data_IF_908882214886
#
_entry.id   IF_908882214886
#
_cell.length_a   1.000
_cell.length_b   1.000
_cell.length_c   1.000
_cell.angle_alpha   90.00
_cell.angle_beta   90.00
_cell.angle_gamma   90.00
#
_symmetry.space_group_name_H-M   'P 1'
#
loop_
_entity.id
_entity.type
_entity.pdbx_description
1 polymer ?
#
# COMPACT_ATOMS: atom_id res chain seq x y z
N UNK A 1 -13.04 20.85 -4.67
CA UNK A 1 -14.06 21.16 -3.89
C UNK A 1 -13.27 21.24 -2.28
N UNK A 2 -12.93 22.37 -1.96
CA UNK A 2 -12.73 22.36 -0.59
C UNK A 2 -13.38 21.80 0.58
N UNK A 3 -13.09 21.20 1.33
CA UNK A 3 -13.99 20.85 2.69
C UNK A 3 -13.73 20.88 4.09
N UNK A 4 -13.89 21.21 5.02
CA UNK A 4 -13.91 20.96 6.12
C UNK A 4 -14.93 20.30 6.86
N UNK A 5 -14.33 18.83 7.47
CA UNK A 5 -15.09 17.97 8.29
C UNK A 5 -15.22 18.49 9.72
N UNK A 6 -16.81 18.87 10.25
CA UNK A 6 -16.64 18.68 11.35
C UNK A 6 -16.36 18.05 12.63
N UNK A 7 -16.44 16.62 12.25
CA UNK A 7 -15.73 15.60 12.66
C UNK A 7 -14.05 15.43 12.99
N UNK A 8 -13.86 16.09 11.76
CA UNK A 8 -12.53 15.61 11.51
C UNK A 8 -11.43 17.08 12.09
N UNK A 9 -12.02 18.05 12.40
CA UNK A 9 -11.59 19.02 12.11
C UNK A 9 -10.50 19.94 10.92
N UNK A 10 -10.18 19.10 9.98
CA UNK A 10 -9.28 19.21 9.42
C UNK A 10 -9.91 19.67 7.85
N UNK A 11 -9.21 20.53 6.88
CA UNK A 11 -9.16 21.22 6.00
C UNK A 11 -8.25 20.05 4.90
N UNK A 12 -9.13 19.72 3.83
CA UNK A 12 -8.75 18.83 2.63
C UNK A 12 -9.42 19.46 1.59
N UNK A 13 -8.77 19.11 0.06
CA UNK A 13 -8.91 18.95 -1.12
C UNK A 13 -9.33 18.28 -1.63
N UNK A 14 -10.81 17.87 -2.18
CA UNK A 14 -11.22 16.52 -2.72
C UNK A 14 -11.39 17.04 -4.31
N UNK A 15 -11.19 16.17 -5.12
CA UNK A 15 -11.27 15.83 -7.02
C UNK A 15 -12.72 15.09 -7.17
N UNK A 16 -12.96 14.09 -6.38
CA UNK A 16 -14.07 13.54 -6.51
C UNK A 16 -14.80 12.64 -5.17
N UNK A 17 -16.52 13.20 -4.95
CA UNK A 17 -17.17 12.55 -4.26
C UNK A 17 -16.77 12.19 -2.30
N UNK A 18 -17.00 12.97 -1.79
CA UNK A 18 -17.06 13.15 -0.53
C UNK A 18 -17.82 11.47 0.77
N UNK A 19 -17.37 11.35 1.56
CA UNK A 19 -17.14 10.13 2.25
C UNK A 19 -18.65 9.76 2.49
N UNK A 20 -19.04 8.21 2.88
CA UNK A 20 -20.30 7.51 2.97
C UNK A 20 -20.97 8.02 3.98
N UNK A 21 -20.22 8.62 4.94
CA UNK A 21 -21.04 9.08 6.61
C UNK A 21 -22.36 9.72 6.37
N UNK A 22 -22.51 11.10 5.36
CA UNK A 22 -23.35 11.59 5.37
C UNK A 22 -24.60 11.45 4.49
N UNK A 23 -23.88 10.19 3.43
CA UNK A 23 -25.03 10.24 1.81
C UNK A 23 -26.55 9.27 2.65
N UNK A 24 -26.89 9.43 3.79
CA UNK A 24 -27.83 8.37 3.87
C UNK A 24 -28.95 9.41 3.74
N UNK A 25 -28.74 11.02 4.29
CA UNK A 25 -30.18 11.57 4.46
C UNK A 25 -29.77 12.78 3.85
N UNK A 26 -28.31 14.05 3.95
CA UNK A 26 -28.14 15.37 3.60
C UNK A 26 -26.99 15.52 2.50
N UNK A 27 -27.04 16.30 2.05
CA UNK A 27 -25.92 16.62 0.91
C UNK A 27 -24.90 17.77 1.35
N UNK A 28 -23.80 18.00 0.99
CA UNK A 28 -22.77 19.03 1.25
C UNK A 28 -23.24 20.58 0.84
N UNK A 29 -23.03 21.41 1.23
CA UNK A 29 -23.91 23.09 0.94
C UNK A 29 -21.92 23.70 0.68
N UNK A 30 -22.21 23.89 -0.41
CA UNK A 30 -20.83 25.30 -1.32
C UNK A 30 -21.03 26.24 -0.76
N UNK A 31 -19.95 27.07 -0.60
CA UNK A 31 -19.68 28.65 -0.31
C UNK A 31 -18.35 29.06 -1.61
N UNK A 32 -18.79 29.63 -2.16
CA UNK A 32 -17.76 30.31 -2.83
C UNK A 32 -17.07 30.99 -1.79
N UNK A 33 -15.82 31.26 -1.85
CA UNK A 33 -14.86 31.76 -1.42
C UNK A 33 -14.08 32.95 -2.58
N UNK A 34 -13.28 33.90 -1.92
CA UNK A 34 -12.33 34.70 -2.77
C UNK A 34 -11.40 34.44 -3.93
N UNK A 35 -10.95 34.95 -5.08
CA UNK A 35 -10.52 34.38 -6.41
C UNK A 35 -11.29 33.69 -6.86
N UNK A 36 -12.25 32.69 -6.70
CA UNK A 36 -13.15 32.16 -7.29
C UNK A 36 -12.62 30.54 -6.95
N UNK A 37 -12.86 30.61 -5.86
CA UNK A 37 -12.45 29.05 -5.40
C UNK A 37 -14.02 28.60 -4.25
N UNK A 38 -13.78 27.69 -4.07
CA UNK A 38 -15.20 27.05 -3.71
C UNK A 38 -14.81 26.02 -2.07
N UNK A 39 -15.32 26.46 -1.69
CA UNK A 39 -15.51 25.29 -0.40
C UNK A 39 -17.01 24.53 0.22
N UNK A 40 -17.05 23.19 0.40
CA UNK A 40 -18.20 22.80 1.16
C UNK A 40 -17.98 22.59 2.53
N UNK A 41 -19.13 22.56 3.06
CA UNK A 41 -18.94 21.81 4.32
C UNK A 41 -19.76 20.34 4.88
N UNK A 42 -19.65 19.99 5.69
CA UNK A 42 -20.66 19.08 6.11
C UNK A 42 -21.97 19.62 6.35
N UNK A 43 -23.22 18.56 6.41
CA UNK A 43 -24.23 19.01 6.62
C UNK A 43 -24.62 19.24 8.47
N UNK A 44 -23.98 18.49 8.95
CA UNK A 44 -23.86 18.92 10.53
C UNK A 44 -23.72 20.34 11.17
N UNK A 45 -22.72 21.43 10.06
CA UNK A 45 -22.81 22.77 10.52
C UNK A 45 -23.56 23.61 9.92
N UNK A 46 -24.31 24.34 10.99
CA UNK A 46 -25.26 25.27 10.56
C UNK A 46 -25.00 26.54 10.41
N UNK A 47 -23.68 27.17 10.43
CA UNK A 47 -22.94 28.11 10.70
C UNK A 47 -21.99 28.78 9.25
N UNK A 48 -22.27 29.48 8.47
CA UNK A 48 -21.17 30.10 7.20
C UNK A 48 -19.83 29.71 8.41
N UNK A 49 -18.56 30.18 6.86
CA UNK A 49 -17.66 30.02 7.59
C UNK A 49 -17.33 31.53 8.20
N UNK A 50 -16.45 31.50 9.30
CA UNK A 50 -16.07 32.87 9.88
C UNK A 50 -14.81 33.20 8.68
N UNK A 51 -14.73 34.94 8.80
CA UNK A 51 -13.29 35.70 8.23
C UNK A 51 -12.19 35.04 8.38
N UNK A 52 -11.73 34.56 9.56
CA UNK A 52 -10.68 34.31 10.19
C UNK A 52 -10.27 32.59 9.33
N UNK A 53 -11.67 31.92 9.36
CA UNK A 53 -11.26 30.23 8.67
C UNK A 53 -11.19 30.67 7.18
N UNK A 54 -11.80 31.53 6.75
CA UNK A 54 -11.70 32.00 4.94
C UNK A 54 -10.25 32.35 4.33
N UNK A 55 -9.47 33.18 5.78
CA UNK A 55 -8.62 33.66 5.80
C UNK A 55 -7.59 32.36 5.91
N UNK A 56 -7.79 31.59 6.57
CA UNK A 56 -6.68 30.13 7.30
C UNK A 56 -6.57 29.16 6.25
N UNK A 57 -8.00 29.25 5.36
CA UNK A 57 -8.16 28.14 3.94
C UNK A 57 -7.35 28.62 2.71
N UNK A 58 -7.80 29.93 2.80
CA UNK A 58 -6.75 30.91 1.80
C UNK A 58 -5.36 30.87 2.07
N UNK A 59 -4.54 31.02 2.96
CA UNK A 59 -3.25 30.77 3.18
C UNK A 59 -2.39 29.50 2.82
N UNK A 60 -3.72 28.17 2.59
CA UNK A 60 -3.53 27.11 2.48
C UNK A 60 -2.96 26.68 1.16
N UNK A 61 -4.10 27.28 0.39
CA UNK A 61 -4.43 26.98 -1.57
C UNK A 61 -2.86 27.26 -1.84
N UNK A 62 -1.95 28.03 -1.58
CA UNK A 62 -0.74 27.76 -2.38
C UNK A 62 0.13 26.62 -2.32
N UNK A 63 0.05 26.18 -0.64
CA UNK A 63 0.77 24.87 -0.19
C UNK A 63 0.25 23.63 -0.81
N UNK A 64 -1.26 23.81 -1.14
CA UNK A 64 -2.43 22.51 -1.87
C UNK A 64 -1.97 22.51 -2.85
N UNK A 65 -1.91 23.79 -3.76
CA UNK A 65 -1.49 24.25 -5.53
C UNK A 65 -0.48 23.78 -5.67
N UNK A 66 0.82 23.70 -4.65
CA UNK A 66 2.78 23.10 -5.02
C UNK A 66 2.88 21.94 -4.20
N UNK A 67 1.70 21.20 -3.62
CA UNK A 67 1.53 19.93 -3.81
C UNK A 67 1.61 19.06 -5.04
N UNK A 68 2.19 18.89 -5.78
CA UNK A 68 2.42 18.94 -7.07
C UNK A 68 1.05 17.67 -7.42
N UNK A 69 0.73 17.84 -8.82
CA UNK A 69 0.11 17.22 -9.51
C UNK A 69 0.53 15.67 -8.87
N UNK A 70 0.24 14.52 -8.54
CA UNK A 70 1.15 13.45 -7.96
C UNK A 70 0.57 13.34 -9.79
N UNK A 71 1.39 13.02 -10.35
CA UNK A 71 1.66 12.31 -11.75
C UNK A 71 0.29 11.86 -12.14
N UNK A 72 -0.12 12.48 -12.93
CA UNK A 72 -1.73 11.37 -13.64
C UNK A 72 -0.38 11.03 -14.34
N UNK A 73 0.16 9.32 -13.49
CA UNK A 73 0.12 8.57 -14.11
C UNK A 73 -0.94 7.62 -14.38
N UNK A 74 -2.15 8.79 -15.79
CA UNK A 74 -2.57 8.23 -16.47
C UNK A 74 -1.93 7.15 -17.03
N UNK A 75 -1.76 5.80 -16.22
CA UNK A 75 -1.45 4.63 -16.84
C UNK A 75 -2.76 4.18 -17.70
N UNK A 76 -2.58 4.69 -19.29
CA UNK A 76 -2.59 4.37 -20.21
C UNK A 76 -1.75 3.71 -20.65
N UNK A 77 -0.79 2.83 -19.49
CA UNK A 77 -0.27 1.81 -20.52
C UNK A 77 -1.01 0.63 -21.13
N UNK A 78 -0.80 0.69 -22.41
CA UNK A 78 -1.41 0.04 -23.21
C UNK A 78 -0.49 -1.40 -22.81
N UNK A 79 -1.68 -2.62 -22.32
CA UNK A 79 -0.99 -3.88 -21.88
C UNK A 79 -0.09 -4.21 -22.35
N UNK A 80 1.21 -4.44 -22.40
CA UNK A 80 2.12 -4.67 -23.01
C UNK A 80 3.26 -5.90 -22.61
N UNK A 81 2.41 -7.12 -23.45
CA UNK A 81 2.97 -8.43 -22.96
C UNK A 81 4.17 -9.15 -24.01
N UNK A 82 4.98 -9.13 -22.83
CA UNK A 82 6.27 -9.81 -24.16
C UNK A 82 6.06 -10.80 -25.01
N UNK A 83 6.67 -11.13 -26.00
CA UNK A 83 6.72 -11.75 -26.86
C UNK A 83 6.40 -13.17 -27.07
N UNK A 84 7.19 -13.80 -26.04
CA UNK A 84 6.96 -14.93 -25.35
C UNK A 84 6.18 -15.54 -24.44
N UNK A 85 5.20 -14.88 -23.68
CA UNK A 85 4.24 -14.92 -23.53
C UNK A 85 2.46 -14.58 -24.08
N UNK A 86 2.75 -14.02 -25.18
CA UNK A 86 1.64 -14.15 -26.09
C UNK A 86 0.63 -15.31 -26.67
N UNK A 87 1.80 -16.40 -26.50
CA UNK A 87 0.70 -17.41 -26.63
C UNK A 87 -0.18 -17.79 -25.31
N UNK A 88 0.26 -18.07 -24.39
CA UNK A 88 -0.31 -17.97 -23.06
C UNK A 88 -1.67 -16.80 -23.02
N UNK A 89 -1.50 -15.69 -22.96
CA UNK A 89 -1.95 -14.55 -23.23
C UNK A 89 -3.34 -15.17 -23.87
N UNK A 90 -2.89 -15.09 -25.76
CA UNK A 90 -3.88 -15.28 -26.36
C UNK A 90 -5.03 -16.52 -25.74
N UNK A 91 -3.98 -17.49 -25.02
CA UNK A 91 -5.29 -18.33 -24.71
C UNK A 91 -5.69 -17.75 -23.63
N UNK A 92 -5.71 -16.74 -23.31
CA UNK A 92 -6.49 -15.85 -21.64
C UNK A 92 -8.24 -15.76 -22.65
N UNK A 93 -7.61 -14.88 -23.94
CA UNK A 93 -8.05 -14.03 -24.51
C UNK A 93 -9.39 -14.44 -25.31
N UNK A 94 -9.14 -15.90 -25.48
CA UNK A 94 -10.06 -16.92 -25.91
C UNK A 94 -11.44 -17.52 -25.37
N UNK A 95 -10.93 -17.32 -23.40
CA UNK A 95 -12.11 -17.29 -22.59
C UNK A 95 -12.90 -16.13 -22.80
N UNK A 96 -12.65 -15.45 -23.57
CA UNK A 96 -13.95 -14.46 -23.34
C UNK A 96 -15.16 -14.62 -24.14
N UNK A 97 -14.80 -15.70 -25.19
CA UNK A 97 -16.21 -16.36 -26.32
C UNK A 97 -16.74 -16.69 -25.26
N UNK A 98 -16.55 -17.52 -23.97
CA UNK A 98 -16.93 -18.53 -23.14
C UNK A 98 -18.39 -17.60 -22.40
N UNK A 99 -19.24 -17.67 -22.40
CA UNK A 99 -20.27 -17.06 -21.45
C UNK A 99 -20.58 -16.92 -20.29
N UNK A 100 -19.84 -18.24 -19.83
CA UNK A 100 -19.28 -18.53 -18.13
C UNK A 100 -18.74 -17.50 -17.69
N UNK A 101 -16.90 -17.13 -18.81
CA UNK A 101 -16.11 -16.31 -18.08
C UNK A 101 -17.03 -14.95 -18.42
N UNK A 102 -16.82 -13.78 -16.83
CA UNK A 102 -16.96 -12.61 -17.28
C UNK A 102 -15.73 -11.70 -17.85
N UNK A 103 -14.64 -12.18 -16.71
CA UNK A 103 -13.26 -10.96 -16.86
C UNK A 103 -12.19 -11.86 -16.67
N UNK A 104 -10.98 -11.18 -17.25
CA UNK A 104 -9.85 -12.06 -16.91
C UNK A 104 -8.81 -11.04 -16.44
N UNK A 105 -7.94 -11.25 -15.34
CA UNK A 105 -7.04 -10.06 -15.15
C UNK A 105 -5.57 -10.73 -14.62
N UNK A 106 -4.60 -10.48 -14.95
CA UNK A 106 -3.00 -10.69 -14.39
C UNK A 106 -2.41 -9.84 -13.98
N UNK A 107 -1.88 -10.16 -12.91
CA UNK A 107 -1.15 -9.06 -12.23
C UNK A 107 0.15 -8.92 -12.76
N UNK A 108 0.63 -7.34 -12.94
CA UNK A 108 2.17 -6.94 -13.68
C UNK A 108 3.03 -8.40 -13.53
N UNK A 109 3.10 -8.79 -15.16
CA UNK A 109 3.80 -9.92 -15.46
C UNK A 109 5.13 -9.46 -15.23
N UNK A 110 5.83 -10.31 -14.11
CA UNK A 110 7.06 -9.83 -13.72
C UNK A 110 7.93 -10.88 -15.09
N UNK A 111 7.98 -10.52 -16.41
CA UNK A 111 8.62 -11.15 -17.50
C UNK A 111 9.80 -11.29 -16.96
N UNK A 112 10.26 -10.75 -15.93
CA UNK A 112 12.15 -10.31 -15.55
C UNK A 112 11.76 -11.77 -14.88
N UNK A 113 11.54 -12.14 -13.99
CA UNK A 113 12.18 -12.92 -12.69
C UNK A 113 11.82 -14.02 -12.53
N UNK A 114 10.44 -14.69 -13.11
CA UNK A 114 9.82 -15.71 -13.18
C UNK A 114 9.51 -16.09 -14.67
N UNK A 115 10.78 -16.09 -16.10
CA UNK A 115 10.34 -16.22 -17.25
C UNK A 115 9.34 -17.54 -17.83
N UNK A 116 9.21 -18.79 -16.59
CA UNK A 116 8.51 -19.74 -17.89
C UNK A 116 6.84 -19.78 -17.01
N UNK A 117 6.72 -18.92 -16.22
CA UNK A 117 5.21 -18.39 -15.41
C UNK A 117 4.67 -17.12 -16.19
N UNK A 118 3.01 -17.55 -16.24
CA UNK A 118 1.94 -16.63 -16.82
C UNK A 118 0.62 -16.62 -15.45
N UNK A 119 0.58 -15.67 -14.95
CA UNK A 119 -0.62 -15.99 -14.06
C UNK A 119 -1.91 -15.20 -14.42
N UNK A 120 -3.32 -16.09 -14.18
CA UNK A 120 -4.12 -14.74 -14.13
C UNK A 120 -5.22 -15.41 -13.95
N UNK A 121 -6.07 -13.98 -12.94
CA UNK A 121 -7.59 -14.67 -12.30
C UNK A 121 -8.93 -14.74 -13.32
N UNK A 122 -9.47 -15.82 -13.56
CA UNK A 122 -10.32 -15.92 -14.44
C UNK A 122 -11.80 -15.61 -13.43
N UNK A 123 -12.77 -14.61 -14.18
CA UNK A 123 -14.20 -14.35 -13.16
C UNK A 123 -15.14 -14.94 -13.80
N UNK A 124 -15.82 -16.28 -13.32
CA UNK A 124 -16.75 -17.03 -13.96
C UNK A 124 -18.18 -17.11 -13.35
N UNK A 125 -18.99 -17.65 -13.76
CA UNK A 125 -20.74 -17.51 -13.54
C UNK A 125 -21.18 -18.81 -14.60
N UNK A 126 -21.42 -19.60 -14.00
CA UNK A 126 -22.53 -19.80 -12.23
C UNK A 126 -20.92 -19.98 -11.47
N UNK A 127 -20.92 -20.01 -9.98
CA UNK A 127 -19.84 -20.45 -9.02
C UNK A 127 -19.07 -21.40 -8.97
N UNK A 128 -18.42 -21.50 -9.60
CA UNK A 128 -17.41 -22.90 -9.66
C UNK A 128 -16.55 -22.50 -8.34
N UNK A 129 -16.64 -23.88 -7.46
CA UNK A 129 -15.24 -24.12 -6.30
C UNK A 129 -13.67 -23.59 -6.95
N UNK A 130 -13.27 -22.42 -6.09
CA UNK A 130 -11.72 -21.41 -6.84
C UNK A 130 -10.77 -22.64 -6.72
N UNK A 131 -10.41 -23.18 -8.11
CA UNK A 131 -10.06 -24.18 -8.50
C UNK A 131 -8.67 -23.12 -9.77
N UNK A 132 -7.54 -23.56 -9.01
CA UNK A 132 -5.84 -23.32 -9.96
C UNK A 132 -5.89 -24.35 -11.07
N UNK A 133 -5.80 -24.02 -12.08
CA UNK A 133 -5.29 -24.77 -13.19
C UNK A 133 -4.13 -24.70 -13.27
N UNK A 134 -3.31 -25.16 -14.10
CA UNK A 134 -1.79 -25.11 -14.27
C UNK A 134 -1.85 -25.92 -15.93
N UNK A 135 -1.50 -24.99 -17.16
CA UNK A 135 -1.18 -25.70 -18.32
C UNK A 135 0.02 -25.44 -18.55
N UNK A 136 0.39 -26.04 -19.04
CA UNK A 136 1.97 -26.09 -19.85
C UNK A 136 1.48 -25.68 -21.68
N UNK A 137 1.68 -24.53 -21.90
CA UNK A 137 2.12 -23.87 -23.59
C UNK A 137 3.20 -23.53 -24.06
N UNK A 138 3.49 -24.15 -24.49
CA UNK A 138 5.35 -24.15 -25.04
C UNK A 138 6.17 -24.39 -23.70
N UNK A 139 6.85 -23.21 -24.02
CA UNK A 139 7.62 -23.72 -22.38
C UNK A 139 6.92 -22.32 -21.06
N UNK A 140 5.67 -22.08 -21.01
CA UNK A 140 5.32 -21.42 -20.17
C UNK A 140 3.68 -21.86 -19.59
N UNK A 141 4.26 -22.12 -18.15
CA UNK A 141 3.72 -22.66 -17.37
C UNK A 141 2.32 -21.55 -16.87
N UNK A 142 1.31 -21.29 -17.82
CA UNK A 142 0.02 -20.66 -17.54
C UNK A 142 -0.80 -21.29 -16.11
N UNK A 143 -0.85 -20.33 -15.58
CA UNK A 143 -1.32 -20.64 -13.85
C UNK A 143 -2.80 -19.74 -13.94
N UNK A 144 -3.75 -20.47 -13.60
CA UNK A 144 -5.44 -20.21 -14.00
C UNK A 144 -6.00 -20.16 -12.16
N UNK A 145 -6.09 -19.11 -12.06
CA UNK A 145 -7.43 -18.90 -10.77
C UNK A 145 -8.82 -18.43 -11.22
N UNK A 146 -9.79 -19.80 -11.05
CA UNK A 146 -10.86 -19.70 -10.98
C UNK A 146 -11.79 -18.95 -10.30
N UNK A 147 -12.44 -17.95 -10.36
CA UNK A 147 -12.98 -17.11 -8.78
C UNK A 147 -14.31 -16.71 -9.85
N UNK A 148 -15.64 -16.66 -8.69
CA UNK A 148 -16.74 -16.13 -8.50
C UNK A 148 -16.90 -14.86 -8.61
N UNK A 149 -17.50 -14.15 -9.33
CA UNK A 149 -17.89 -12.33 -9.36
C UNK A 149 -17.90 -12.28 -7.32
N UNK A 150 -18.85 -12.40 -7.05
CA UNK A 150 -18.97 -12.51 -5.74
C UNK A 150 -17.91 -12.73 -4.96
N UNK A 151 -16.68 -13.66 -5.20
CA UNK A 151 -15.80 -14.10 -4.36
C UNK A 151 -14.69 -12.48 -4.65
N UNK A 152 -14.42 -12.72 -5.47
CA UNK A 152 -13.73 -11.80 -6.42
C UNK A 152 -14.16 -10.10 -5.72
N UNK A 153 -15.29 -9.95 -5.82
CA UNK A 153 -15.81 -8.73 -5.38
C UNK A 153 -15.59 -8.52 -3.39
N UNK A 154 -16.09 -9.72 -2.79
CA UNK A 154 -15.81 -9.55 -1.32
C UNK A 154 -14.58 -9.64 -1.18
N UNK A 155 -13.28 -9.80 -2.04
CA UNK A 155 -11.70 -9.81 -2.07
C UNK A 155 -11.73 -8.48 -1.85
N UNK A 156 -11.28 -7.91 -3.38
CA UNK A 156 -11.35 -6.38 -3.66
C UNK A 156 -11.97 -5.86 -2.86
N UNK A 157 -13.12 -5.93 -2.25
CA UNK A 157 -14.10 -4.56 -1.48
C UNK A 157 -13.44 -4.47 -0.07
N UNK A 158 -12.71 -5.76 0.48
CA UNK A 158 -11.93 -5.89 2.25
C UNK A 158 -10.79 -5.31 1.82
N UNK A 159 -10.00 -5.68 0.34
CA UNK A 159 -8.42 -4.96 0.37
C UNK A 159 -8.97 -2.97 0.14
N UNK A 160 -9.85 -2.70 -0.52
CA UNK A 160 -10.50 -1.46 -0.74
C UNK A 160 -11.11 -0.66 0.45
N UNK A 161 -11.99 -0.84 0.99
CA UNK A 161 -12.36 -0.78 2.41
C UNK A 161 -11.70 -0.47 3.79
N UNK A 162 -10.83 -1.72 3.59
CA UNK A 162 -9.59 -2.02 4.41
C UNK A 162 -8.08 -1.18 4.30
N UNK A 163 -7.99 -0.60 3.40
CA UNK A 163 -6.92 -0.38 2.15
C UNK A 163 -5.93 0.08 3.54
N UNK A 164 -5.88 1.10 4.61
CA UNK A 164 -5.41 0.89 5.78
C UNK A 164 -4.64 0.18 6.39
N UNK A 165 -5.40 -1.42 6.37
CA UNK A 165 -4.94 -2.52 7.27
C UNK A 165 -3.77 -3.32 5.90
N UNK A 166 -4.43 -2.90 4.93
CA UNK A 166 -3.60 -3.58 3.72
C UNK A 166 -2.61 -3.15 3.19
N UNK A 167 -1.58 -3.76 2.92
CA UNK A 167 0.04 -3.82 3.23
C UNK A 167 -0.13 -3.30 1.12
N UNK A 168 -1.08 -3.66 0.19
CA UNK A 168 -1.12 -3.84 -0.92
C UNK A 168 -2.74 -3.44 -1.58
N UNK A 169 -2.72 -2.78 -3.06
CA UNK A 169 -3.85 -2.91 -3.67
C UNK A 169 -3.62 -3.24 -4.58
N UNK A 170 -3.96 -4.69 -5.08
CA UNK A 170 -3.65 -5.37 -5.99
C UNK A 170 -4.26 -5.49 -7.06
N UNK A 171 -5.57 -4.74 -7.34
CA UNK A 171 -6.64 -4.88 -8.28
C UNK A 171 -6.38 -3.40 -8.69
N UNK A 172 -5.74 -2.30 -8.19
CA UNK A 172 -5.25 -0.96 -8.53
C UNK A 172 -4.17 -0.89 -9.39
N UNK A 173 -3.24 -2.30 -9.57
CA UNK A 173 -1.91 -2.27 -10.46
C UNK A 173 -2.32 -3.58 -11.30
N UNK A 174 -3.61 -4.18 -11.48
CA UNK A 174 -3.64 -5.50 -12.22
C UNK A 174 -3.98 -4.96 -13.48
N UNK A 175 -3.14 -5.87 -14.58
CA UNK A 175 -4.14 -5.56 -15.70
C UNK A 175 -5.41 -6.28 -16.47
N UNK A 176 -6.15 -5.31 -16.71
CA UNK A 176 -7.83 -5.97 -17.35
C UNK A 176 -7.09 -6.68 -19.05
N UNK A 177 -7.29 -8.13 -19.06
CA UNK A 177 -7.32 -8.52 -20.01
C UNK A 177 -7.78 -8.53 -20.96
N UNK A 178 -10.07 -8.74 -20.07
CA UNK A 178 -10.95 -8.54 -20.55
C UNK A 178 -11.87 -8.62 -19.31
N UNK A 179 -13.23 -7.59 -19.87
CA UNK A 179 -13.88 -7.33 -18.65
C UNK A 179 -15.37 -6.77 -19.62
N UNK A 180 -16.33 -7.81 -19.56
CA UNK A 180 -17.22 -7.99 -20.74
C UNK A 180 -18.19 -6.90 -19.69
N UNK A 181 -18.41 -6.75 -18.98
CA UNK A 181 -19.61 -5.86 -17.68
C UNK A 181 -18.77 -4.43 -17.22
N UNK A 182 -17.30 -4.08 -17.41
CA UNK A 182 -16.84 -3.51 -17.00
C UNK A 182 -16.73 -3.29 -15.62
N UNK A 183 -17.01 -4.09 -14.37
CA UNK A 183 -17.19 -4.08 -13.37
C UNK A 183 -15.75 -3.78 -12.33
N UNK A 184 -14.92 -4.69 -13.51
CA UNK A 184 -13.20 -4.62 -12.64
C UNK A 184 -13.05 -3.56 -13.39
N UNK A 185 -12.78 -2.74 -14.51
CA UNK A 185 -12.72 -1.71 -14.81
C UNK A 185 -12.99 -0.87 -13.28
N UNK A 186 -14.41 -0.45 -13.16
CA UNK A 186 -14.87 0.36 -12.35
C UNK A 186 -14.01 0.05 -10.88
N UNK A 187 -14.30 -1.05 -10.43
CA UNK A 187 -13.25 -1.52 -9.11
C UNK A 187 -11.95 -0.92 -9.10
N UNK A 188 -11.07 -1.24 -10.04
CA UNK A 188 -9.66 -0.43 -10.37
C UNK A 188 -9.91 0.44 -10.50
N UNK A 189 -10.69 1.41 -10.83
CA UNK A 189 -10.44 2.90 -11.07
C UNK A 189 -10.81 3.19 -9.90
N UNK A 190 -12.00 2.99 -8.78
CA UNK A 190 -11.99 3.29 -7.71
C UNK A 190 -10.24 3.10 -6.82
N UNK A 191 -9.92 2.37 -6.82
CA UNK A 191 -8.77 1.42 -5.80
C UNK A 191 -7.83 2.56 -6.55
N UNK A 192 -7.76 2.93 -7.69
CA UNK A 192 -6.49 3.91 -7.74
C UNK A 192 -6.14 5.32 -7.07
N UNK A 193 -7.72 5.85 -7.12
CA UNK A 193 -8.01 6.81 -6.40
C UNK A 193 -7.48 6.74 -4.62
N UNK A 194 -7.26 5.96 -4.28
CA UNK A 194 -7.18 5.48 -3.08
C UNK A 194 -5.85 5.99 -2.20
N UNK A 195 -5.91 6.73 -1.76
CA UNK A 195 -4.20 7.06 -1.07
C UNK A 195 -3.89 6.24 0.10
N UNK A 196 -2.85 6.14 0.64
CA UNK A 196 -2.73 4.96 1.65
C UNK A 196 -2.27 5.94 3.08
N UNK A 197 -3.42 5.55 4.27
CA UNK A 197 -2.95 6.36 5.26
C UNK A 197 -2.20 6.61 5.41
N UNK A 198 -2.10 7.94 6.52
CA UNK A 198 -0.97 8.52 7.02
C UNK A 198 -0.80 7.22 8.91
N UNK A 199 0.19 7.14 8.97
CA UNK A 199 0.47 6.08 10.01
C UNK A 199 0.09 6.65 10.96
N UNK A 200 -0.89 6.58 12.11
CA UNK A 200 -1.23 6.94 13.27
C UNK A 200 -0.11 6.49 14.05
N UNK A 201 0.08 7.33 15.01
CA UNK A 201 0.91 7.44 16.60
C UNK A 201 1.44 6.05 16.94
N UNK A 202 0.25 5.19 16.90
CA UNK A 202 0.20 3.60 17.36
C UNK A 202 1.55 3.17 16.44
N UNK A 203 0.86 3.60 15.08
CA UNK A 203 1.77 2.67 14.12
C UNK A 203 2.92 3.32 14.22
N UNK A 204 2.93 4.95 13.94
CA UNK A 204 4.47 5.27 14.44
C UNK A 204 5.39 4.73 14.97
N UNK A 205 4.34 4.31 16.62
CA UNK A 205 5.26 3.96 17.72
C UNK A 205 5.45 2.11 17.56
N UNK A 206 4.62 1.68 16.83
CA UNK A 206 4.98 0.35 16.35
C UNK A 206 5.81 0.24 16.14
N UNK A 207 6.16 0.88 14.81
CA UNK A 207 7.33 0.67 13.89
C UNK A 207 8.48 0.77 14.43
N UNK A 208 8.71 2.48 15.16
CA UNK A 208 10.06 2.05 15.76
C UNK A 208 11.09 1.21 17.13
N UNK A 209 9.34 0.92 17.86
CA UNK A 209 9.73 -0.19 19.03
C UNK A 209 10.44 -1.36 18.08
N UNK A 210 9.47 -1.90 16.86
CA UNK A 210 9.45 -3.13 16.37
C UNK A 210 11.08 -3.20 15.69
N UNK A 211 11.66 -2.17 14.90
CA UNK A 211 13.21 -1.68 14.13
C UNK A 211 14.02 -1.25 15.56
N UNK A 212 14.00 -0.89 16.71
CA UNK A 212 14.84 -0.70 16.99
C UNK A 212 14.92 -2.61 18.45
N UNK A 213 14.44 -2.52 18.28
CA UNK A 213 13.90 -4.37 19.23
C UNK A 213 14.61 -5.22 17.53
N UNK A 214 14.49 -5.28 16.78
CA UNK A 214 15.82 -6.16 15.94
C UNK A 214 16.44 -5.67 15.56
N UNK A 215 17.18 -4.37 16.10
CA UNK A 215 18.20 -3.66 16.11
C UNK A 215 19.18 -4.67 16.68
N UNK A 216 18.22 -4.10 18.31
CA UNK A 216 19.10 -4.53 19.77
C UNK A 216 19.20 -6.06 19.15
N UNK A 217 18.71 -7.45 18.79
CA UNK A 217 18.88 -8.18 19.26
C UNK A 217 20.13 -8.91 18.25
N UNK A 218 19.95 -8.20 16.98
CA UNK A 218 21.63 -8.33 16.16
C UNK A 218 22.54 -8.01 16.94
N UNK A 219 22.65 -6.64 17.68
CA UNK A 219 24.02 -6.49 18.49
C UNK A 219 24.35 -7.25 19.59
N UNK A 220 23.06 -7.69 20.22
CA UNK A 220 23.73 -8.27 21.00
C UNK A 220 24.02 -9.80 20.74
N UNK A 221 23.64 -10.12 19.40
CA UNK A 221 24.05 -11.40 19.01
C UNK A 221 25.45 -11.71 18.08
N UNK A 222 26.02 -10.48 18.09
CA UNK A 222 26.75 -10.61 16.43
C UNK A 222 28.16 -10.74 16.90
N UNK A 223 28.36 -10.59 18.44
CA UNK A 223 29.91 -11.64 18.53
C UNK A 223 29.56 -12.74 19.10
N UNK A 224 28.32 -12.91 19.31
CA UNK A 224 28.68 -14.70 20.07
C UNK A 224 27.56 -15.90 19.18
N UNK A 225 27.58 -15.01 18.34
CA UNK A 225 26.19 -15.88 17.62
C UNK A 225 25.94 -15.08 16.09
N UNK A 226 27.14 -15.48 15.48
CA UNK A 226 27.05 -14.10 14.12
C UNK A 226 26.73 -14.83 13.33
N UNK A 227 26.34 -16.51 13.06
CA UNK A 227 25.37 -16.87 12.09
C UNK A 227 23.88 -17.01 12.35
N UNK A 228 23.68 -16.21 13.61
CA UNK A 228 22.43 -15.96 13.88
C UNK A 228 21.76 -14.34 13.40
N UNK A 229 22.76 -14.14 14.18
CA UNK A 229 22.42 -12.91 13.52
C UNK A 229 22.44 -12.08 12.06
N UNK A 230 23.42 -12.88 11.43
CA UNK A 230 22.97 -12.95 9.95
C UNK A 230 21.57 -13.42 9.30
N UNK A 231 21.26 -14.25 10.17
CA UNK A 231 19.73 -14.80 9.45
C UNK A 231 19.00 -13.99 9.91
N UNK A 232 18.77 -13.24 10.85
CA UNK A 232 17.93 -12.64 11.63
C UNK A 232 17.87 -11.42 10.75
N UNK A 233 19.36 -10.61 10.87
CA UNK A 233 18.96 -9.87 9.41
C UNK A 233 18.68 -9.85 8.20
N UNK A 234 18.56 -10.76 7.99
CA UNK A 234 17.89 -11.21 6.00
C UNK A 234 16.58 -11.42 6.51
N UNK A 235 16.54 -12.27 7.59
CA UNK A 235 14.81 -12.26 7.17
C UNK A 235 13.69 -11.24 7.87
N UNK A 236 14.25 -10.29 8.59
CA UNK A 236 13.64 -8.90 9.03
C UNK A 236 13.87 -7.89 8.06
N UNK A 237 14.65 -8.10 7.00
CA UNK A 237 15.46 -6.52 6.04
C UNK A 237 13.37 -6.20 5.49
N UNK A 238 13.07 -7.26 4.76
CA UNK A 238 11.59 -7.05 4.74
C UNK A 238 10.59 -6.38 5.30
N UNK A 239 10.74 -6.83 6.37
CA UNK A 239 9.71 -6.00 7.58
C UNK A 239 10.43 -4.37 7.44
N UNK A 240 11.52 -4.28 7.86
CA UNK A 240 12.17 -2.74 7.90
C UNK A 240 11.44 -2.53 6.54
N UNK A 241 11.62 -2.72 5.38
CA UNK A 241 11.19 -2.08 3.88
C UNK A 241 9.42 -2.04 4.04
N UNK A 242 8.73 -2.98 4.67
CA UNK A 242 7.39 -2.35 4.49
C UNK A 242 6.94 -1.79 5.30
N UNK A 243 7.63 -1.41 6.61
CA UNK A 243 7.96 -0.33 7.26
C UNK A 243 8.34 1.03 6.54
N UNK A 244 9.04 1.31 6.07
CA UNK A 244 9.38 2.24 4.74
C UNK A 244 8.49 2.49 4.04
N UNK A 245 7.52 2.01 3.36
CA UNK A 245 6.71 2.21 2.05
C UNK A 245 5.22 2.23 2.79
N UNK A 246 4.77 1.86 4.23
CA UNK A 246 4.07 2.41 5.06
C UNK A 246 3.86 4.11 5.36
N UNK A 247 5.54 4.73 6.29
CA UNK A 247 5.85 5.60 6.44
C UNK A 247 5.66 6.96 4.88
N UNK A 248 5.86 6.61 4.07
CA UNK A 248 6.20 7.08 2.72
C UNK A 248 4.62 6.91 1.95
N UNK A 249 3.66 6.44 2.42
CA UNK A 249 2.30 5.98 1.96
C UNK A 249 2.44 5.71 0.49
N UNK A 250 3.42 4.54 0.72
CA UNK A 250 3.86 3.68 -0.62
C UNK A 250 3.03 2.46 -0.60
N UNK A 251 2.43 1.74 -1.45
CA UNK A 251 1.91 0.54 -1.31
C UNK A 251 3.10 -0.32 -2.06
N UNK A 252 2.83 -1.24 -1.05
CA UNK A 252 4.37 -2.27 -0.98
C UNK A 252 4.00 -3.11 -2.42
N UNK A 253 4.78 -3.24 -3.76
CA UNK A 253 4.75 -3.84 -4.72
C UNK A 253 5.12 -5.24 -4.41
N UNK A 254 5.46 -6.00 -2.98
CA UNK A 254 6.28 -7.14 -3.46
C UNK A 254 7.81 -7.06 -3.44
N UNK A 255 8.74 -8.33 -2.82
CA UNK A 255 10.01 -8.39 -3.27
C UNK A 255 10.34 -8.52 -5.19
N UNK A 256 9.78 -9.18 -5.73
CA UNK A 256 10.13 -9.24 -7.15
C UNK A 256 10.19 -7.52 -7.77
N UNK A 257 9.59 -6.43 -7.37
CA UNK A 257 9.59 -5.58 -8.06
C UNK A 257 10.14 -4.42 -6.81
N UNK A 258 11.08 -4.95 -5.47
CA UNK A 258 11.21 -3.69 -4.34
C UNK A 258 12.49 -3.01 -4.92
N UNK A 259 13.46 -3.70 -5.62
CA UNK A 259 14.64 -3.22 -5.77
C UNK A 259 14.66 -1.91 -6.88
N UNK A 260 13.94 -2.44 -7.96
CA UNK A 260 13.74 -1.48 -9.18
C UNK A 260 12.74 -0.32 -8.30
N UNK A 261 11.61 -0.49 -7.78
CA UNK A 261 10.21 0.50 -7.53
C UNK A 261 11.43 1.39 -6.22
N UNK A 262 12.31 0.98 -5.51
CA UNK A 262 13.10 1.52 -4.52
C UNK A 262 14.09 2.33 -5.44
N UNK A 263 14.51 2.13 -6.97
CA UNK A 263 15.54 3.09 -7.48
C UNK A 263 14.76 3.95 -8.31
N UNK A 264 13.35 3.81 -8.00
CA UNK A 264 12.78 4.90 -8.85
C UNK A 264 12.47 5.92 -8.14
N UNK A 265 12.29 6.05 -6.78
CA UNK A 265 11.58 6.32 -5.72
C UNK A 265 12.51 7.12 -4.65
N UNK A 266 13.44 5.99 -4.03
CA UNK A 266 14.08 5.87 -3.37
C UNK A 266 15.64 5.32 -3.12
N UNK A 267 16.40 5.97 -4.31
CA UNK A 267 17.88 5.76 -4.69
C UNK A 267 18.62 5.69 -3.32
N UNK A 268 18.43 5.91 -2.04
CA UNK A 268 19.71 5.70 -1.02
C UNK A 268 19.58 4.49 -0.38
N UNK A 269 17.76 4.57 0.20
CA UNK A 269 17.90 3.44 0.41
C UNK A 269 18.15 2.26 -0.35
N UNK A 270 18.00 2.19 -1.54
CA UNK A 270 18.48 1.12 -2.45
C UNK A 270 19.69 0.97 -2.62
N UNK A 271 20.52 1.89 -2.59
CA UNK A 271 22.15 1.71 -2.53
C UNK A 271 22.59 1.14 -0.90
N UNK A 272 21.33 1.26 0.06
CA UNK A 272 21.78 0.85 1.12
C UNK A 272 21.58 -0.74 1.22
N UNK A 273 20.17 -0.70 0.85
CA UNK A 273 20.20 -2.70 0.16
C UNK A 273 21.13 -2.99 -0.14
N UNK A 274 21.31 -2.54 -1.57
CA UNK A 274 22.68 -3.11 -2.26
C UNK A 274 24.27 -2.98 -1.77
N UNK A 275 24.45 -2.19 -1.11
CA UNK A 275 25.60 -2.62 -0.17
C UNK A 275 25.18 -3.54 1.24
N UNK A 276 24.19 -3.31 1.72
CA UNK A 276 23.96 -4.44 2.84
C UNK A 276 23.55 -6.60 1.76
N UNK A 277 23.43 -6.27 0.66
CA UNK A 277 23.22 -7.68 0.41
C UNK A 277 24.73 -7.81 -0.16
N UNK A 278 25.63 -7.29 -0.98
CA UNK A 278 26.49 -7.52 -1.47
C UNK A 278 27.64 -7.49 -0.38
N UNK A 279 28.00 -7.28 0.63
CA UNK A 279 28.62 -7.16 1.98
C UNK A 279 28.76 -8.93 2.28
N UNK A 280 29.95 -9.79 2.38
CA UNK A 280 29.82 -11.19 3.30
C UNK A 280 30.07 -10.54 4.52
N UNK A 281 31.15 -9.84 5.14
CA UNK A 281 31.32 -10.04 6.62
C UNK A 281 30.40 -9.10 7.02
N UNK A 282 30.16 -9.96 8.12
CA UNK A 282 28.92 -10.00 9.50
C UNK A 282 28.95 -8.73 9.72
N UNK A 283 30.25 -8.07 10.44
CA UNK A 283 30.07 -7.10 11.25
C UNK A 283 30.22 -6.28 10.36
N UNK A 284 30.56 -5.96 9.39
CA UNK A 284 30.47 -4.80 7.93
C UNK A 284 28.96 -4.72 7.97
N UNK A 285 27.95 -5.77 7.67
CA UNK A 285 26.91 -6.23 7.18
C UNK A 285 25.92 -5.60 8.64
N UNK A 286 26.27 -5.37 9.69
CA UNK A 286 25.43 -4.58 11.11
C UNK A 286 25.56 -3.20 10.70
N UNK A 287 26.90 -2.59 10.36
CA UNK A 287 26.79 -1.32 10.08
C UNK A 287 25.79 -1.15 9.25
N UNK A 288 25.58 -1.79 7.89
CA UNK A 288 24.95 -1.46 6.99
C UNK A 288 23.25 -1.89 7.30
N UNK A 289 22.95 -2.74 7.87
CA UNK A 289 21.66 -3.00 8.70
C UNK A 289 21.47 -1.88 9.88
N UNK A 290 22.47 -1.16 10.40
CA UNK A 290 21.79 -0.37 11.52
C UNK A 290 21.62 1.12 10.68
N UNK A 291 22.46 1.48 9.54
CA UNK A 291 21.85 2.43 8.37
C UNK A 291 20.71 2.56 7.58
N UNK A 292 20.35 1.00 7.28
CA UNK A 292 19.06 0.76 6.92
C UNK A 292 17.95 1.27 7.89
N UNK A 293 18.11 0.55 9.35
CA UNK A 293 17.55 0.80 10.53
C UNK A 293 17.64 2.95 10.70
N UNK A 294 18.37 3.45 10.59
CA UNK A 294 18.74 4.93 11.13
C UNK A 294 17.79 5.38 10.27
N UNK A 295 18.24 5.19 8.69
CA UNK A 295 17.71 5.56 7.04
C UNK A 295 16.27 6.12 7.46
N UNK A 296 15.19 4.87 7.83
CA UNK A 296 14.17 4.57 7.87
C UNK A 296 13.10 4.58 9.02
N UNK A 297 13.81 5.22 10.19
CA UNK A 297 13.25 5.57 11.33
C UNK A 297 13.68 7.47 11.61
N UNK A 298 14.54 8.47 10.29
CA UNK A 298 14.68 8.96 10.21
C UNK A 298 13.47 10.28 10.73
N UNK A 299 12.31 9.91 10.30
CA UNK A 299 11.45 10.68 10.45
C UNK A 299 10.93 10.92 11.92
N UNK A 300 11.66 10.00 12.76
CA UNK A 300 11.34 9.73 14.47
C UNK A 300 12.57 10.26 15.12
N UNK A 301 13.72 11.44 14.49
CA UNK A 301 15.01 11.96 15.74
C UNK A 301 15.40 10.25 15.56
N UNK A 302 15.84 9.36 14.48
CA UNK A 302 16.59 8.34 14.49
C UNK A 302 16.17 7.18 15.42
N UNK A 303 17.42 6.65 16.44
CA UNK A 303 17.20 5.93 17.61
C UNK A 303 16.53 6.90 19.13
N UNK A 304 15.97 8.15 19.01
CA UNK A 304 15.57 8.71 20.26
C UNK A 304 14.35 8.78 20.31
N UNK A 305 14.41 7.58 21.17
CA UNK A 305 12.93 7.46 21.73
C UNK A 305 11.83 8.69 22.66
N UNK A 306 11.31 9.71 22.09
CA UNK A 306 10.59 10.23 22.50
C UNK A 306 9.19 9.38 23.14
N UNK A 307 9.06 9.47 23.93
CA UNK A 307 7.19 9.16 24.13
C UNK A 307 6.93 10.07 24.61
N UNK A 308 5.69 10.37 23.76
CA UNK A 308 4.99 11.86 24.15
C UNK A 308 4.31 11.10 25.60
N UNK A 309 4.05 12.13 26.74
CA UNK A 309 4.16 11.39 27.98
C UNK A 309 2.49 11.04 28.27
N UNK A 310 1.50 11.23 27.19
CA UNK A 310 0.28 10.28 27.20
C UNK A 310 0.18 9.30 26.75
N UNK A 311 1.47 8.28 26.36
CA UNK A 311 1.53 6.74 25.60
C UNK A 311 2.18 6.35 26.81
N UNK A 312 2.29 6.63 28.16
CA UNK A 312 2.67 5.73 29.33
C UNK A 312 1.61 4.60 29.02
N UNK A 313 1.23 3.94 28.35
CA UNK A 313 0.20 2.61 28.87
C UNK A 313 0.77 2.46 30.17
N UNK A 314 0.22 2.90 31.34
CA UNK A 314 -0.05 1.73 32.51
C UNK A 314 0.48 0.41 31.68
N UNK A 315 1.20 -0.16 31.91
CA UNK A 315 1.45 -1.07 31.98
C UNK A 315 1.40 -2.24 33.06
N UNK A 316 -0.31 -2.68 32.91
CA UNK A 316 -0.56 -3.50 33.82
C UNK A 316 0.70 -4.58 34.09
N UNK A 317 1.72 -3.91 34.97
CA UNK A 317 1.99 -4.98 36.12
C UNK A 317 1.77 -6.59 35.89
N UNK A 318 1.96 -7.25 34.99
CA UNK A 318 1.36 -8.82 35.13
C UNK A 318 2.58 -9.44 35.84
N UNK A 319 1.74 -9.27 37.66
CA UNK A 319 2.68 -9.91 38.31
C UNK A 319 2.82 -11.23 37.47
N UNK A 320 3.98 -11.37 37.12
CA UNK A 320 4.57 -12.80 36.71
C UNK A 320 4.87 -13.78 37.37
N UNK A 321 4.50 -12.88 38.95
CA UNK A 321 5.21 -14.16 39.75
C UNK A 321 3.77 -14.96 40.22
N UNK A 322 2.37 -14.56 39.65
CA UNK A 322 0.99 -15.74 39.55
C UNK A 322 1.30 -16.82 38.24
N UNK A 323 2.05 -16.16 37.45
CA UNK A 323 2.22 -17.26 36.01
C UNK A 323 2.97 -18.68 36.40
N UNK A 324 4.37 -18.75 37.11
CA UNK A 324 4.63 -19.05 37.63
C UNK A 324 4.49 -20.47 38.29
N UNK A 325 3.67 -19.99 38.74
CA UNK A 325 3.04 -21.32 40.06
C UNK A 325 1.70 -22.15 39.26
N UNK A 326 2.31 -23.07 38.48
CA UNK A 326 1.82 -24.21 38.28
C UNK A 326 2.13 -25.36 38.24
#
# INVERSE_FOLDING_TARGET
MIIQCHHLRELAIIQANCCFHCHVLAGCEGHDLPDGHQAALCCARRDDFTPEEVQAIMAKIPEWQAQESIDELTYTAKLTIPERFRPAYQAIQRLESDERCLAAITHDTNSRENPSNMYAIVIVDPSSSSRNRHFLIEDITLILVFLSLEKFESLTYDEIEQHGRHLNLSIARSQIIFDKKGTICAMQEKARHLQRHTASPEDLYHIKSKALHFHDIVKDQIQSKPTQALLFMHTHLQNLLVFHYQLQRRWWQGQPQLAEDLRHWDHELANLIDTFVATGDVEMKFQHWSAIIDYILQPFDGHTITIPDTYIRIDRQYDLSQLLKK
#
